data_IF_835039238230
#
_entry.id   IF_835039238230
#
_cell.length_a   1.000
_cell.length_b   1.000
_cell.length_c   1.000
_cell.angle_alpha   90.00
_cell.angle_beta   90.00
_cell.angle_gamma   90.00
#
_symmetry.space_group_name_H-M   'P 1'
#
loop_
_entity.id
_entity.type
_entity.pdbx_description
1 polymer ?
#
# COMPACT_ATOMS: atom_id res chain seq x y z
N UNK A 1 0.27 -14.78 -27.08
CA UNK A 1 1.11 -14.85 -25.91
C UNK A 1 1.58 -13.42 -25.81
N UNK A 2 1.34 -13.60 -24.39
CA UNK A 2 1.32 -12.13 -23.41
C UNK A 2 2.82 -12.14 -23.29
N UNK A 3 3.47 -10.97 -23.56
CA UNK A 3 4.97 -10.79 -22.87
C UNK A 3 4.74 -10.39 -21.24
N UNK A 4 5.01 -10.62 -21.00
CA UNK A 4 5.26 -10.72 -18.96
C UNK A 4 6.16 -9.13 -18.72
N UNK A 5 5.53 -8.52 -19.11
CA UNK A 5 6.64 -7.08 -17.89
C UNK A 5 7.34 -7.41 -16.59
N UNK A 6 7.94 -8.11 -16.20
CA UNK A 6 8.35 -7.93 -15.07
C UNK A 6 9.59 -6.86 -14.77
N UNK A 7 8.56 -5.51 -15.27
CA UNK A 7 9.80 -4.28 -14.92
C UNK A 7 10.09 -4.27 -12.88
N UNK A 8 11.02 -4.93 -12.38
CA UNK A 8 11.53 -4.86 -10.92
C UNK A 8 12.06 -3.16 -11.66
N UNK A 9 11.60 -2.14 -10.43
CA UNK A 9 11.85 -1.40 -9.81
C UNK A 9 13.22 -1.50 -9.33
N UNK A 10 14.42 -1.30 -9.87
CA UNK A 10 15.99 -1.38 -9.50
C UNK A 10 15.84 -0.29 -8.13
N UNK A 11 15.93 -0.81 -7.54
CA UNK A 11 16.52 0.09 -5.58
C UNK A 11 15.37 0.10 -4.75
N UNK A 12 13.99 0.14 -4.96
CA UNK A 12 12.96 0.09 -3.77
C UNK A 12 12.90 -1.88 -3.18
N UNK A 13 13.27 -2.73 -3.93
CA UNK A 13 12.91 -4.01 -3.27
C UNK A 13 11.17 -4.10 -3.17
N UNK A 14 10.61 -3.58 -4.13
CA UNK A 14 8.89 -3.60 -3.98
C UNK A 14 8.85 -4.15 -4.94
N UNK A 15 7.87 -5.60 -5.23
CA UNK A 15 7.36 -6.02 -6.54
C UNK A 15 6.55 -5.42 -7.44
N UNK A 16 6.76 -5.54 -8.51
CA UNK A 16 6.24 -4.99 -9.76
C UNK A 16 4.65 -5.50 -9.94
N UNK A 17 3.65 -4.82 -9.72
CA UNK A 17 2.26 -5.64 -9.70
C UNK A 17 2.10 -6.38 -11.11
N UNK A 18 1.08 -7.74 -11.19
CA UNK A 18 0.79 -8.19 -12.30
C UNK A 18 -0.54 -7.22 -12.67
N UNK A 19 -0.74 -7.14 -14.12
CA UNK A 19 -1.73 -6.33 -14.95
C UNK A 19 -2.55 -7.36 -14.55
N UNK A 20 -4.11 -7.74 -14.01
CA UNK A 20 -4.60 -8.64 -13.82
C UNK A 20 -6.52 -8.16 -14.53
N UNK A 21 -7.54 -8.82 -15.16
CA UNK A 21 -8.71 -8.54 -14.95
C UNK A 21 -9.17 -8.78 -13.75
N UNK A 22 -10.06 -8.21 -13.66
CA UNK A 22 -10.68 -8.53 -12.15
C UNK A 22 -12.47 -8.55 -12.61
N UNK A 23 -13.14 -9.44 -12.03
CA UNK A 23 -14.74 -9.58 -12.08
C UNK A 23 -14.93 -8.74 -11.03
N UNK A 24 -15.71 -7.85 -10.63
CA UNK A 24 -15.72 -7.22 -9.80
C UNK A 24 -17.30 -7.43 -8.90
N UNK A 25 -18.04 -8.25 -10.02
CA UNK A 25 -19.66 -9.07 -9.42
C UNK A 25 -19.29 -10.07 -8.34
N UNK A 26 -18.24 -9.80 -7.37
CA UNK A 26 -18.17 -10.91 -5.93
C UNK A 26 -17.10 -9.79 -5.42
N UNK A 27 -17.12 -8.55 -5.20
CA UNK A 27 -16.69 -7.91 -4.25
C UNK A 27 -17.82 -7.29 -3.13
N UNK A 28 -17.47 -7.90 -2.14
CA UNK A 28 -17.79 -7.40 -0.96
C UNK A 28 -17.42 -5.96 -0.45
N UNK A 29 -18.19 -5.24 -0.17
CA UNK A 29 -17.46 -3.58 0.45
C UNK A 29 -17.29 -3.91 2.13
N UNK A 30 -15.86 -3.12 2.05
CA UNK A 30 -15.81 -2.85 3.34
C UNK A 30 -15.99 -2.48 4.34
N UNK A 31 -17.06 -2.57 4.99
CA UNK A 31 -17.70 -1.57 5.85
C UNK A 31 -17.42 -0.83 7.24
N UNK A 32 -16.60 -1.77 7.76
CA UNK A 32 -15.84 -1.41 9.00
C UNK A 32 -14.42 -1.62 8.82
N UNK A 33 -13.64 -0.60 9.46
CA UNK A 33 -12.33 -0.67 9.68
C UNK A 33 -12.11 -2.26 9.88
N UNK A 34 -10.42 -2.51 8.94
CA UNK A 34 -9.47 -3.55 10.05
C UNK A 34 -8.67 -2.80 11.12
N UNK A 35 -8.36 -3.89 12.20
CA UNK A 35 -8.10 -2.90 13.29
C UNK A 35 -6.90 -4.03 13.69
N UNK A 36 -5.55 -3.83 13.78
CA UNK A 36 -4.41 -4.30 14.60
C UNK A 36 -4.02 -3.64 15.83
N UNK A 37 -4.26 -4.68 17.14
CA UNK A 37 -3.61 -3.86 18.37
C UNK A 37 -1.81 -4.17 18.11
N UNK A 38 -1.41 -5.20 17.56
CA UNK A 38 0.08 -5.42 17.61
C UNK A 38 0.64 -4.67 16.96
N UNK A 39 -0.01 -4.12 15.87
CA UNK A 39 0.86 -3.36 14.81
C UNK A 39 0.21 -1.62 14.77
N UNK A 40 -0.56 -1.59 15.74
CA UNK A 40 -1.13 0.15 15.90
C UNK A 40 -1.86 0.65 15.14
N UNK A 41 -2.40 -0.25 13.82
CA UNK A 41 -2.34 -0.05 12.41
C UNK A 41 -4.31 -0.29 12.42
N UNK A 42 -4.66 0.57 11.85
CA UNK A 42 -6.08 0.85 11.20
C UNK A 42 -6.43 1.19 9.74
N UNK A 43 -6.96 0.55 9.21
CA UNK A 43 -7.44 0.82 7.91
C UNK A 43 -9.18 0.32 7.18
N UNK A 44 -9.36 0.67 6.32
CA UNK A 44 -10.24 0.37 5.63
C UNK A 44 -9.95 0.10 3.88
N UNK A 45 -9.77 -1.13 3.71
CA UNK A 45 -10.05 -1.17 1.93
C UNK A 45 -11.22 -1.26 1.88
N UNK A 46 -11.46 -0.86 0.17
CA UNK A 46 -12.69 -0.49 -0.58
C UNK A 46 -13.48 -1.98 -0.53
N UNK A 47 -12.50 -2.67 -1.13
CA UNK A 47 -13.35 -4.01 -0.70
C UNK A 47 -12.54 -5.21 -0.31
N UNK A 48 -13.37 -6.27 0.06
CA UNK A 48 -12.63 -7.34 0.31
C UNK A 48 -13.51 -8.49 -0.99
N UNK A 49 -12.49 -9.41 -1.03
CA UNK A 49 -12.69 -10.83 -2.03
C UNK A 49 -12.36 -11.74 -1.41
N UNK A 50 -13.20 -12.78 -1.41
CA UNK A 50 -13.26 -14.50 -0.95
C UNK A 50 -12.17 -15.04 -2.28
N UNK A 51 -10.91 -15.58 -2.37
CA UNK A 51 -10.27 -15.72 -2.99
C UNK A 51 -9.49 -17.15 -2.77
N UNK A 52 -10.16 -18.30 -3.22
CA UNK A 52 -9.75 -19.67 -2.87
C UNK A 52 -9.19 -19.99 -1.17
N UNK A 53 -9.78 -19.96 -0.63
CA UNK A 53 -10.02 -19.94 1.06
C UNK A 53 -9.04 -18.48 1.70
N UNK A 54 -8.79 -17.50 0.39
CA UNK A 54 -8.10 -16.08 0.88
C UNK A 54 -8.95 -15.11 0.98
N UNK A 55 -8.62 -14.11 1.98
CA UNK A 55 -9.67 -12.66 1.76
C UNK A 55 -8.63 -11.87 1.32
N UNK A 56 -9.01 -11.38 0.24
CA UNK A 56 -7.95 -10.64 -0.75
C UNK A 56 -8.31 -9.32 -0.43
N UNK A 57 -7.50 -8.36 0.53
CA UNK A 57 -8.10 -6.76 -0.16
C UNK A 57 -7.65 -5.98 -1.82
N UNK A 58 -8.53 -5.25 -1.49
CA UNK A 58 -9.08 -4.59 -3.08
C UNK A 58 -9.25 -3.01 -2.36
N UNK A 59 -7.91 -1.96 -3.51
CA UNK A 59 -8.29 -1.00 -3.14
C UNK A 59 -8.51 -0.01 -4.52
N UNK A 60 -9.37 0.92 -4.49
CA UNK A 60 -9.83 1.59 -5.54
C UNK A 60 -8.99 2.75 -6.30
N UNK A 61 -9.03 3.32 -6.82
CA UNK A 61 -8.09 4.40 -6.97
C UNK A 61 -8.89 5.26 -8.92
N UNK A 62 -9.05 6.36 -8.43
CA UNK A 62 -10.28 7.10 -9.56
C UNK A 62 -8.94 7.82 -10.42
N UNK A 63 -7.80 7.64 -10.61
CA UNK A 63 -6.99 8.16 -11.98
C UNK A 63 -6.79 6.27 -12.78
N UNK A 64 -6.45 6.93 -13.69
CA UNK A 64 -5.71 6.15 -14.73
C UNK A 64 -4.68 5.35 -14.62
N UNK A 65 -4.64 4.03 -14.81
CA UNK A 65 -3.24 2.97 -14.47
C UNK A 65 -1.81 3.91 -15.42
N UNK A 66 -0.96 3.51 -14.25
CA UNK A 66 0.09 3.66 -14.48
C UNK A 66 0.65 2.54 -15.19
N UNK A 67 1.56 2.72 -15.36
CA UNK A 67 2.65 1.20 -16.36
C UNK A 67 3.00 0.44 -15.14
N UNK A 68 3.46 1.12 -13.82
CA UNK A 68 3.74 0.34 -12.71
C UNK A 68 3.08 0.87 -11.67
N UNK A 69 2.36 -0.02 -10.70
CA UNK A 69 1.58 0.73 -9.72
C UNK A 69 2.43 0.95 -8.72
N UNK A 70 2.08 2.83 -8.46
CA UNK A 70 2.54 3.45 -7.18
C UNK A 70 3.58 3.24 -6.23
N UNK A 71 4.77 2.94 -5.48
CA UNK A 71 5.07 2.69 -4.45
C UNK A 71 4.05 2.69 -3.30
N UNK A 72 3.37 3.89 -2.69
CA UNK A 72 2.65 4.13 -1.81
C UNK A 72 1.51 3.78 -2.34
N UNK A 73 0.75 3.33 -3.44
CA UNK A 73 -0.50 2.31 -3.01
C UNK A 73 0.24 0.94 -2.89
N UNK A 74 1.19 0.74 -3.42
CA UNK A 74 2.04 -0.60 -2.86
C UNK A 74 2.25 -1.16 -1.55
N UNK A 75 2.36 0.36 -0.75
CA UNK A 75 2.59 0.11 0.89
C UNK A 75 1.05 -0.08 0.99
N UNK A 76 0.12 0.93 0.86
CA UNK A 76 -1.26 1.03 1.63
C UNK A 76 -1.93 -0.37 1.08
N UNK A 77 -1.66 -0.79 0.23
CA UNK A 77 -2.09 -2.30 -0.36
C UNK A 77 -1.71 -3.38 0.68
N UNK A 78 -0.52 -3.39 0.88
CA UNK A 78 0.22 -4.10 2.16
C UNK A 78 -0.24 -3.92 3.54
N UNK A 79 -0.59 -2.79 3.72
CA UNK A 79 -0.81 -2.27 4.79
C UNK A 79 -2.37 -3.64 5.17
N UNK A 80 -3.29 -3.16 4.29
CA UNK A 80 -4.70 -4.04 4.34
C UNK A 80 -4.11 -5.10 4.22
N UNK A 81 -3.25 -5.91 3.61
CA UNK A 81 -2.99 -7.26 3.75
C UNK A 81 -2.06 -7.88 4.66
N UNK A 82 -1.80 -6.65 5.90
CA UNK A 82 -1.00 -7.35 7.40
C UNK A 82 -2.68 -7.03 7.77
N UNK A 83 -3.52 -6.34 7.90
CA UNK A 83 -4.47 -6.19 8.78
C UNK A 83 -5.50 -7.28 8.73
N UNK A 84 -5.75 -8.00 7.41
CA UNK A 84 -6.38 -8.56 6.50
C UNK A 84 -5.34 -10.08 7.61
N UNK A 85 -4.15 -10.48 7.20
CA UNK A 85 -3.62 -11.19 8.00
C UNK A 85 -3.72 -11.58 9.65
N UNK A 86 -4.10 -10.62 10.31
CA UNK A 86 -3.65 -10.17 11.40
C UNK A 86 -5.16 -10.54 11.84
N UNK A 87 -6.45 -10.59 10.95
CA UNK A 87 -8.32 -11.06 11.84
C UNK A 87 -8.34 -12.25 11.32
N UNK A 88 -7.59 -13.20 10.29
CA UNK A 88 -7.98 -13.89 9.41
C UNK A 88 -6.98 -14.85 9.76
N UNK A 89 -5.79 -14.92 10.96
CA UNK A 89 -5.12 -15.62 11.57
C UNK A 89 -4.04 -15.89 10.17
N UNK A 90 -4.74 -15.80 8.98
CA UNK A 90 -3.50 -16.02 7.41
C UNK A 90 -3.19 -14.97 6.37
N UNK A 91 -2.12 -14.81 6.44
CA UNK A 91 -1.61 -13.98 5.11
C UNK A 91 -2.27 -14.56 3.73
N UNK A 92 -2.89 -13.58 3.01
CA UNK A 92 -3.33 -13.40 1.69
C UNK A 92 -2.23 -13.57 0.77
N UNK A 93 -2.20 -14.07 -0.12
CA UNK A 93 -1.40 -13.86 -1.13
C UNK A 93 -0.79 -12.98 -1.99
N UNK A 94 -1.87 -12.31 -1.90
CA UNK A 94 -1.89 -10.83 -2.64
C UNK A 94 -2.61 -9.70 -2.38
N UNK A 95 -2.87 -8.63 -2.46
CA UNK A 95 -3.90 -7.39 -2.86
C UNK A 95 -4.00 -7.30 -4.29
N UNK A 96 -5.19 -6.33 -4.03
CA UNK A 96 -5.74 -5.60 -5.57
C UNK A 96 -5.51 -4.03 -5.54
N UNK A 97 -4.71 -3.16 -6.51
CA UNK A 97 -5.28 -2.17 -6.79
C UNK A 97 -5.83 -2.38 -7.72
N UNK A 98 -7.15 -1.33 -7.80
CA UNK A 98 -7.88 -1.68 -9.26
C UNK A 98 -7.74 0.58 -9.43
N UNK A 99 -7.48 0.98 -10.71
CA UNK A 99 -7.39 1.93 -11.23
C UNK A 99 -8.93 1.57 -12.49
N UNK A 100 -9.08 3.23 -12.84
CA UNK A 100 -10.28 3.53 -13.79
C UNK A 100 -10.45 2.23 -14.84
N UNK A 101 -8.96 2.26 -15.67
CA UNK A 101 -8.75 1.52 -16.74
C UNK A 101 -7.87 0.18 -16.92
N UNK A 102 -7.87 -0.33 -15.75
CA UNK A 102 -6.74 -1.48 -15.19
C UNK A 102 -6.71 -2.19 -13.85
N UNK A 103 -6.22 -3.20 -13.38
CA UNK A 103 -5.84 -3.39 -12.16
C UNK A 103 -4.46 -4.01 -12.29
N UNK A 104 -4.04 -4.00 -10.70
CA UNK A 104 -2.86 -4.77 -10.63
C UNK A 104 -3.13 -5.69 -9.49
N UNK A 105 -2.36 -6.91 -9.62
CA UNK A 105 -2.30 -7.56 -8.78
C UNK A 105 -0.67 -7.54 -7.77
N UNK A 106 -0.77 -7.10 -6.58
CA UNK A 106 0.44 -7.26 -6.16
C UNK A 106 0.52 -8.17 -4.74
N UNK A 107 1.47 -8.95 -5.23
CA UNK A 107 2.38 -10.19 -4.18
C UNK A 107 2.68 -9.71 -2.80
N UNK A 108 1.74 -10.41 -1.82
CA UNK A 108 1.92 -9.93 -0.38
C UNK A 108 3.25 -10.66 -0.06
N UNK A 109 4.65 -10.54 -0.68
CA UNK A 109 5.75 -11.24 -0.06
C UNK A 109 5.80 -10.89 1.63
N UNK A 110 6.42 -12.19 1.93
CA UNK A 110 7.78 -11.98 3.31
C UNK A 110 8.58 -10.40 3.05
N UNK A 111 9.03 -10.28 1.82
CA UNK A 111 9.70 -9.20 2.13
C UNK A 111 9.06 -7.73 1.92
N UNK A 112 8.03 -7.56 1.47
CA UNK A 112 6.99 -6.68 1.43
C UNK A 112 6.31 -6.36 2.64
N UNK A 113 6.63 -7.46 3.71
CA UNK A 113 6.04 -7.60 5.04
C UNK A 113 6.33 -6.88 5.70
N UNK A 114 8.19 -7.37 5.63
CA UNK A 114 9.13 -6.94 6.62
C UNK A 114 9.28 -4.99 6.39
N UNK A 115 9.51 -4.67 4.94
CA UNK A 115 9.42 -3.73 4.89
C UNK A 115 8.52 -3.30 5.35
N UNK A 116 7.10 -3.16 5.04
CA UNK A 116 6.02 -2.33 6.13
C UNK A 116 6.73 -2.23 7.31
N UNK A 117 6.50 -3.50 7.88
CA UNK A 117 6.85 -3.54 9.39
C UNK A 117 7.72 -2.42 10.03
N UNK A 118 8.71 -2.51 9.34
CA UNK A 118 9.71 -1.25 9.35
C UNK A 118 9.63 -0.13 9.13
N UNK A 119 8.51 0.43 8.22
CA UNK A 119 8.28 1.65 7.84
C UNK A 119 7.29 1.83 9.28
N UNK A 120 6.61 1.46 9.65
CA UNK A 120 5.55 0.96 10.99
C UNK A 120 6.52 1.74 11.92
N UNK A 121 7.28 0.91 11.86
CA UNK A 121 8.52 1.24 13.35
C UNK A 121 8.72 2.05 13.35
N UNK A 122 9.59 3.00 11.88
CA UNK A 122 10.04 4.10 12.46
C UNK A 122 8.80 5.59 12.38
N UNK A 123 7.92 5.59 11.66
CA UNK A 123 6.51 6.01 12.29
C UNK A 123 6.61 6.56 13.79
N UNK A 124 6.43 5.08 14.20
CA UNK A 124 6.22 5.27 15.51
C UNK A 124 7.12 5.86 16.58
N UNK A 125 8.40 6.15 15.81
CA UNK A 125 10.11 6.11 16.44
C UNK A 125 9.34 7.90 16.33
N UNK A 126 8.97 8.38 15.12
CA UNK A 126 9.15 9.64 14.82
C UNK A 126 8.01 10.35 15.54
N UNK A 127 6.81 9.38 15.76
CA UNK A 127 5.80 10.01 16.50
C UNK A 127 6.51 10.04 18.24
N UNK A 128 6.79 9.69 18.49
CA UNK A 128 7.93 9.50 19.99
C UNK A 128 8.21 10.75 19.93
N UNK A 129 9.41 10.84 19.01
CA UNK A 129 10.63 11.91 19.04
C UNK A 129 9.68 13.54 19.45
N UNK A 130 11.19 14.20 20.10
CA UNK A 130 10.33 16.07 20.22
C UNK A 130 10.97 16.56 18.94
N UNK A 131 11.73 15.91 17.92
CA UNK A 131 11.75 16.88 16.64
C UNK A 131 12.49 15.70 15.24
N UNK A 132 11.77 16.15 14.24
CA UNK A 132 11.61 14.76 13.24
C UNK A 132 12.06 15.56 11.79
N UNK A 133 13.00 14.86 11.78
CA UNK A 133 14.06 15.93 10.27
C UNK A 133 13.11 15.75 9.08
N UNK A 134 13.30 16.13 7.75
CA UNK A 134 13.00 16.46 6.57
C UNK A 134 13.61 14.49 6.09
N UNK A 135 13.10 14.02 5.31
CA UNK A 135 13.13 12.72 4.64
C UNK A 135 13.27 12.71 3.60
N UNK A 136 13.71 13.98 2.71
CA UNK A 136 13.41 13.89 1.63
C UNK A 136 14.39 15.89 1.01
N UNK A 137 14.67 15.00 -0.16
CA UNK A 137 15.66 16.28 -0.54
C UNK A 137 14.79 17.13 -2.11
N UNK A 138 13.38 16.71 -2.13
CA UNK A 138 12.54 16.91 -3.14
C UNK A 138 11.45 18.17 -3.17
N UNK A 139 12.22 19.31 -3.26
CA UNK A 139 11.28 20.73 -3.28
C UNK A 139 9.80 20.36 -3.65
N UNK A 140 9.35 19.22 -4.91
CA UNK A 140 8.08 19.32 -5.39
C UNK A 140 6.95 18.59 -3.83
N UNK A 141 8.25 17.77 -2.58
CA UNK A 141 7.02 17.44 -2.03
C UNK A 141 6.89 18.53 -0.86
N UNK A 142 8.53 19.57 -0.55
CA UNK A 142 7.33 20.27 0.31
C UNK A 142 6.59 21.43 -0.42
N UNK A 143 6.51 21.87 -1.59
CA UNK A 143 5.53 22.85 -2.41
C UNK A 143 4.13 22.13 -2.11
N UNK A 144 3.60 20.65 -1.87
CA UNK A 144 2.66 19.85 -1.48
C UNK A 144 2.49 19.12 0.05
N UNK A 145 3.39 20.30 0.69
CA UNK A 145 3.11 19.78 1.93
C UNK A 145 2.76 20.77 3.02
N UNK A 146 1.44 19.66 3.73
CA UNK A 146 0.55 21.39 4.63
C UNK A 146 1.26 21.67 5.57
N UNK A 147 2.69 21.57 6.44
CA UNK A 147 3.01 21.57 7.03
C UNK A 147 4.49 22.41 6.46
N UNK A 148 4.27 22.95 4.95
CA UNK A 148 5.53 24.11 4.56
C UNK A 148 5.62 25.21 5.79
N UNK A 149 4.80 26.02 6.02
CA UNK A 149 4.83 27.34 6.35
C UNK A 149 5.16 26.80 7.98
N UNK A 150 5.48 26.02 8.29
CA UNK A 150 5.99 25.54 9.95
C UNK A 150 7.11 24.74 9.52
N UNK A 151 7.18 24.76 8.88
CA UNK A 151 8.74 23.39 8.54
C UNK A 151 10.00 24.24 8.64
N UNK A 152 10.72 24.23 9.40
CA UNK A 152 12.56 24.73 9.43
C UNK A 152 13.14 24.46 8.52
N UNK A 153 12.75 23.25 7.95
CA UNK A 153 13.68 22.66 6.88
C UNK A 153 12.95 22.38 5.19
N UNK A 154 12.07 23.12 5.59
CA UNK A 154 11.36 23.57 3.97
C UNK A 154 12.25 23.88 2.80
N UNK A 155 12.36 23.28 1.71
CA UNK A 155 12.80 23.66 0.24
C UNK A 155 11.87 24.39 -0.63
N UNK A 156 12.65 25.42 -1.01
CA UNK A 156 12.39 26.78 -1.35
C UNK A 156 12.12 26.22 -3.22
#
# INVERSE_FOLDING_TARGET
MWLWSRAARQGTGLPAGRVTYVDTGAWDRCERPLFSRRFRLTGRPDYLVEDLRAIVPVEVKSGSAPAVPYETHILQLAAYCLLVEEQEGRAPPHGIVKYRDGAFEVDYTPELRSKLVDILGAMRRDLDASDVERSHEERQRCRSCGYRDRCGQSLE
#
